data_IF_884861038677
#
_entry.id   IF_884861038677
#
_cell.length_a   1.000
_cell.length_b   1.000
_cell.length_c   1.000
_cell.angle_alpha   90.00
_cell.angle_beta   90.00
_cell.angle_gamma   90.00
#
_symmetry.space_group_name_H-M   'P 1'
#
loop_
_entity.id
_entity.type
_entity.pdbx_description
1 polymer ?
#
# COMPACT_ATOMS: atom_id res chain seq x y z
N UNK A 1 3.80 24.86 -2.67
CA UNK A 1 2.70 24.27 -2.72
C UNK A 1 2.99 23.09 -3.15
N UNK A 2 3.17 23.05 -4.80
CA UNK A 2 3.80 21.99 -5.94
C UNK A 2 5.09 21.02 -4.87
N UNK A 3 5.93 21.67 -4.89
CA UNK A 3 7.07 21.13 -4.69
C UNK A 3 6.29 19.99 -3.27
N UNK A 4 6.18 20.66 -2.20
CA UNK A 4 5.87 20.09 -1.50
C UNK A 4 4.94 18.37 -1.56
N UNK A 5 4.45 19.01 -2.68
CA UNK A 5 3.24 17.82 -3.09
C UNK A 5 3.93 16.84 -4.12
N UNK A 6 4.61 16.93 -4.77
CA UNK A 6 5.82 16.37 -5.34
C UNK A 6 6.99 15.97 -4.86
N UNK A 7 7.45 16.49 -3.99
CA UNK A 7 8.20 15.69 -3.20
C UNK A 7 7.96 14.06 -2.09
N UNK A 8 5.98 14.42 -1.76
CA UNK A 8 5.82 13.47 -0.52
C UNK A 8 4.97 12.62 -1.72
N UNK A 9 4.28 12.74 -2.98
CA UNK A 9 4.31 12.46 -3.66
C UNK A 9 5.12 10.98 -4.25
N UNK A 10 6.31 11.05 -3.62
CA UNK A 10 7.55 9.90 -4.50
C UNK A 10 7.29 8.91 -3.69
N UNK A 11 6.94 9.16 -1.89
CA UNK A 11 6.92 8.07 -1.27
C UNK A 11 5.72 6.71 -1.73
N UNK A 12 4.60 7.33 -2.53
CA UNK A 12 3.65 7.24 -2.99
C UNK A 12 3.81 6.06 -4.15
N UNK A 13 5.19 6.49 -5.13
CA UNK A 13 5.69 5.94 -6.56
C UNK A 13 5.98 4.27 -6.60
N UNK A 14 5.83 3.99 -7.56
CA UNK A 14 6.36 2.57 -7.85
C UNK A 14 7.65 2.12 -7.38
N UNK A 15 8.78 3.34 -7.42
CA UNK A 15 9.81 2.70 -6.61
C UNK A 15 10.19 2.19 -5.49
N UNK A 16 9.59 3.12 -4.58
CA UNK A 16 9.68 3.04 -3.04
C UNK A 16 8.75 1.99 -2.89
N UNK A 17 7.42 1.93 -3.58
CA UNK A 17 6.71 0.49 -2.89
C UNK A 17 7.60 -0.73 -3.09
N UNK A 18 8.49 -0.55 -4.53
CA UNK A 18 9.15 -1.87 -4.59
C UNK A 18 9.75 -2.47 -3.91
N UNK A 19 10.73 -0.94 -3.33
CA UNK A 19 11.98 -1.00 -2.92
C UNK A 19 11.38 -1.80 -1.29
N UNK A 20 10.67 -1.56 -0.37
CA UNK A 20 10.19 -2.03 0.56
C UNK A 20 9.57 -3.16 0.57
N UNK A 21 8.44 -3.66 -0.75
CA UNK A 21 8.49 -4.64 -1.10
C UNK A 21 9.51 -5.79 -0.66
N UNK A 22 10.14 -5.42 -1.71
CA UNK A 22 11.72 -6.05 -1.91
C UNK A 22 12.36 -6.66 -0.63
N UNK A 23 12.00 -5.73 0.33
CA UNK A 23 13.12 -5.56 1.17
C UNK A 23 12.74 -6.66 2.41
N UNK A 24 11.18 -6.24 2.63
CA UNK A 24 10.15 -7.28 3.25
C UNK A 24 10.31 -8.54 2.75
N UNK A 25 10.20 -9.04 1.58
CA UNK A 25 9.80 -10.40 0.98
C UNK A 25 11.44 -11.39 1.25
N UNK A 26 12.35 -10.51 1.26
CA UNK A 26 13.78 -11.24 1.73
C UNK A 26 13.92 -11.72 2.75
N UNK A 27 13.30 -10.46 3.91
CA UNK A 27 13.21 -10.72 5.41
C UNK A 27 13.03 -12.11 5.94
N UNK A 28 11.66 -11.73 5.17
CA UNK A 28 10.42 -13.26 5.63
C UNK A 28 10.83 -14.54 5.04
N UNK A 29 11.63 -14.38 3.85
CA UNK A 29 12.40 -15.46 3.21
C UNK A 29 12.99 -15.86 3.88
N UNK A 30 14.29 -15.10 4.03
CA UNK A 30 15.53 -15.32 4.91
C UNK A 30 15.14 -15.96 6.30
N UNK A 31 14.13 -15.90 7.20
CA UNK A 31 13.70 -15.80 8.51
C UNK A 31 12.50 -17.16 8.36
N UNK A 32 12.40 -17.74 7.13
CA UNK A 32 11.49 -18.86 7.30
C UNK A 32 9.77 -18.72 7.35
N UNK A 33 9.59 -17.34 7.43
CA UNK A 33 8.24 -17.11 7.91
C UNK A 33 7.50 -17.25 6.77
N UNK A 34 7.20 -18.35 5.99
CA UNK A 34 6.22 -18.38 4.89
C UNK A 34 4.94 -17.61 4.69
N UNK A 35 4.38 -18.35 6.16
CA UNK A 35 2.93 -17.47 5.96
C UNK A 35 2.62 -16.12 5.73
N UNK A 36 3.98 -15.14 6.55
CA UNK A 36 3.89 -13.57 5.79
C UNK A 36 4.37 -13.35 4.74
N UNK A 37 5.74 -13.97 4.20
CA UNK A 37 5.72 -14.32 2.82
C UNK A 37 4.70 -14.26 1.77
N UNK A 38 3.74 -15.41 2.09
CA UNK A 38 2.21 -15.84 1.19
C UNK A 38 1.57 -14.72 1.20
N UNK A 39 1.43 -13.97 2.53
CA UNK A 39 0.51 -12.89 2.60
C UNK A 39 0.53 -12.03 1.81
N UNK A 40 1.59 -11.44 2.06
CA UNK A 40 2.48 -10.15 1.39
C UNK A 40 2.71 -10.50 -0.13
N UNK A 41 3.31 -11.55 -0.54
CA UNK A 41 3.47 -11.33 -1.88
C UNK A 41 1.45 -11.43 -2.60
N UNK A 42 0.40 -12.22 -2.15
CA UNK A 42 -0.54 -12.09 -2.28
C UNK A 42 -1.24 -11.33 -2.35
N UNK A 43 -1.24 -10.45 -1.05
CA UNK A 43 -1.22 -8.68 -0.97
C UNK A 43 -1.02 -8.08 -1.87
N UNK A 44 0.04 -7.62 -2.05
CA UNK A 44 0.66 -6.50 -3.14
C UNK A 44 0.69 -6.78 -4.55
N UNK A 45 1.13 -8.24 -4.75
CA UNK A 45 0.49 -8.69 -6.37
C UNK A 45 -0.49 -8.25 -6.60
N UNK A 46 -1.04 -9.04 -5.86
CA UNK A 46 -2.82 -9.32 -5.89
C UNK A 46 -3.88 -7.76 -6.38
N UNK A 47 -3.05 -7.21 -5.08
CA UNK A 47 -3.45 -6.00 -4.82
C UNK A 47 -2.97 -5.18 -6.46
N UNK A 48 -2.05 -5.01 -6.59
CA UNK A 48 -1.61 -4.53 -7.41
C UNK A 48 -2.16 -5.22 -9.23
N UNK A 49 -1.97 -6.09 -9.28
CA UNK A 49 -3.21 -6.40 -10.51
C UNK A 49 -4.85 -6.44 -10.55
N UNK A 50 -5.05 -6.39 -9.37
CA UNK A 50 -6.78 -5.60 -9.30
C UNK A 50 -6.81 -4.04 -9.71
N UNK A 51 -6.01 -3.42 -9.48
CA UNK A 51 -4.97 -1.74 -9.59
C UNK A 51 -5.17 -1.90 -11.40
N UNK A 52 -4.54 -2.51 -11.83
CA UNK A 52 -4.08 -2.56 -13.76
C UNK A 52 -5.49 -2.78 -13.97
N UNK A 53 -6.34 -4.02 -13.15
CA UNK A 53 -7.12 -4.38 -14.47
C UNK A 53 -8.67 -3.33 -14.24
N UNK A 54 -8.39 -2.97 -12.94
CA UNK A 54 -9.77 -1.68 -12.87
C UNK A 54 -9.36 -0.47 -13.66
N UNK A 55 -8.61 -0.13 -13.51
CA UNK A 55 -7.35 1.07 -14.31
C UNK A 55 -8.03 0.82 -15.88
N UNK A 56 -7.65 -0.57 -16.35
CA UNK A 56 -8.65 -1.08 -18.00
C UNK A 56 -9.69 -1.22 -18.31
N UNK A 57 -10.67 -1.35 -17.29
CA UNK A 57 -12.67 -1.56 -17.22
C UNK A 57 -12.80 -0.26 -17.07
N UNK A 58 -12.56 0.79 -16.27
CA UNK A 58 -13.10 1.80 -15.96
C UNK A 58 -12.39 2.71 -16.69
N UNK A 59 -11.49 2.82 -17.53
CA UNK A 59 -11.13 3.50 -18.83
C UNK A 59 -11.24 5.14 -18.37
N UNK A 60 -10.81 5.78 -17.38
CA UNK A 60 -11.33 7.12 -16.74
C UNK A 60 -10.41 8.11 -17.40
N UNK A 61 -10.41 8.92 -17.53
CA UNK A 61 -9.60 10.26 -18.88
C UNK A 61 -9.09 11.02 -17.55
N UNK A 62 -7.85 11.33 -17.23
CA UNK A 62 -7.41 12.16 -16.10
C UNK A 62 -8.29 13.50 -16.31
N UNK A 63 -7.83 14.06 -14.83
CA UNK A 63 -8.54 16.00 -14.54
C UNK A 63 -7.94 16.58 -15.83
N UNK A 64 -8.29 17.60 -16.44
CA UNK A 64 -7.89 18.54 -17.11
C UNK A 64 -6.66 18.74 -18.25
N UNK A 65 -7.06 17.04 -18.78
CA UNK A 65 -5.84 16.28 -19.57
C UNK A 65 -4.43 16.20 -19.88
N UNK A 66 -4.40 15.93 -18.45
CA UNK A 66 -3.02 16.08 -18.06
C UNK A 66 -2.44 14.37 -18.26
N UNK A 67 -1.71 14.20 -19.49
CA UNK A 67 -1.86 12.54 -19.68
C UNK A 67 -0.24 12.24 -18.78
N UNK A 68 0.54 13.23 -18.58
CA UNK A 68 1.72 13.31 -17.70
C UNK A 68 1.93 12.32 -16.11
N UNK A 69 2.05 11.02 -16.02
CA UNK A 69 1.83 10.44 -15.29
C UNK A 69 3.63 10.32 -14.67
N UNK A 70 3.38 10.96 -13.23
CA UNK A 70 5.08 10.90 -12.65
C UNK A 70 4.78 9.60 -11.89
N UNK A 71 4.56 8.11 -12.67
CA UNK A 71 4.75 7.10 -12.20
C UNK A 71 5.31 5.97 -12.93
N UNK A 72 6.90 5.80 -13.20
CA UNK A 72 7.88 5.14 -13.70
C UNK A 72 7.11 3.39 -14.06
N UNK A 73 6.07 3.02 -13.41
CA UNK A 73 6.13 1.79 -14.10
C UNK A 73 4.97 2.25 -15.18
N UNK A 74 4.14 2.99 -14.68
CA UNK A 74 3.54 3.78 -16.00
C UNK A 74 3.64 3.62 -17.03
N UNK A 75 5.38 4.67 -17.30
CA UNK A 75 5.83 5.09 -18.08
C UNK A 75 6.65 4.32 -18.65
N UNK A 76 7.30 3.41 -18.46
CA UNK A 76 8.03 2.22 -18.51
C UNK A 76 7.18 1.52 -19.41
N UNK A 77 6.22 1.12 -19.31
CA UNK A 77 5.12 -0.18 -19.90
C UNK A 77 4.36 0.93 -20.98
N UNK A 78 4.36 2.22 -21.11
CA UNK A 78 3.89 2.98 -22.72
C UNK A 78 2.28 2.49 -21.88
N UNK A 79 1.66 2.19 -20.70
CA UNK A 79 0.21 2.06 -20.57
C UNK A 79 -0.83 3.44 -20.42
N UNK A 80 -1.64 3.92 -21.37
CA UNK A 80 -2.37 4.60 -21.08
C UNK A 80 -2.89 4.81 -19.57
N UNK A 81 -2.50 5.70 -19.17
CA UNK A 81 -2.54 5.96 -17.75
C UNK A 81 -3.80 6.74 -17.10
N UNK A 82 -5.02 5.75 -17.35
CA UNK A 82 -6.01 6.23 -16.60
C UNK A 82 -6.01 6.05 -15.06
N UNK A 83 -6.70 7.43 -14.91
CA UNK A 83 -7.10 8.24 -13.41
C UNK A 83 -7.32 7.25 -12.28
N UNK A 84 -8.71 6.51 -13.20
CA UNK A 84 -9.22 5.78 -11.73
C UNK A 84 -9.05 3.99 -12.12
N UNK A 85 -8.54 3.53 -10.69
CA UNK A 85 -8.54 4.36 -9.22
C UNK A 85 -7.21 4.60 -9.14
N UNK A 86 -6.47 5.83 -8.16
CA UNK A 86 -5.54 6.11 -8.28
C UNK A 86 -4.44 5.18 -7.48
N UNK A 87 -3.07 5.11 -8.11
CA UNK A 87 -2.22 3.93 -7.61
C UNK A 87 -1.83 4.31 -7.13
N UNK A 88 -1.07 5.68 -7.03
CA UNK A 88 -0.04 6.19 -5.82
C UNK A 88 -1.09 6.31 -4.34
N UNK A 89 -2.03 6.36 -4.02
CA UNK A 89 -3.42 6.36 -3.34
C UNK A 89 -3.22 5.14 -2.63
N UNK A 90 -3.49 4.04 -3.53
CA UNK A 90 -3.70 3.16 -3.47
C UNK A 90 -2.25 2.01 -2.39
N UNK A 91 -1.12 2.30 -3.23
CA UNK A 91 -0.22 1.54 -2.67
C UNK A 91 0.32 2.22 -1.08
N UNK A 92 0.22 3.52 -0.93
CA UNK A 92 0.51 3.77 0.27
C UNK A 92 -1.03 3.62 1.26
N UNK A 93 -2.06 3.14 0.61
CA UNK A 93 -2.81 3.04 1.74
C UNK A 93 -2.22 1.54 2.24
N UNK A 94 -2.09 0.58 1.10
CA UNK A 94 -1.52 -1.15 1.52
C UNK A 94 -0.55 -0.86 2.35
N UNK A 95 0.73 0.05 1.85
CA UNK A 95 2.28 -0.07 2.97
C UNK A 95 1.38 0.25 4.27
N UNK A 96 0.62 1.64 4.71
CA UNK A 96 0.17 1.83 5.92
C UNK A 96 -0.85 0.41 6.72
N UNK A 97 -1.37 -0.34 5.55
CA UNK A 97 -2.33 -0.99 5.88
C UNK A 97 -1.28 -2.25 6.81
N UNK A 98 -0.48 -2.87 5.69
CA UNK A 98 0.40 -3.85 6.33
C UNK A 98 1.60 -3.51 7.11
N UNK A 99 1.85 -2.68 7.35
CA UNK A 99 3.01 -2.42 8.13
C UNK A 99 2.49 -1.62 9.47
N UNK A 100 1.09 -1.53 9.20
CA UNK A 100 0.45 -1.29 10.63
C UNK A 100 0.44 -2.51 11.04
N UNK A 101 -0.41 -3.62 10.61
CA UNK A 101 -0.33 -4.79 10.98
C UNK A 101 0.51 -6.04 10.97
N UNK A 102 2.14 -5.53 11.05
CA UNK A 102 3.07 -5.98 11.52
C UNK A 102 3.82 -5.42 12.86
N UNK A 103 3.00 -4.25 13.06
CA UNK A 103 3.55 -3.66 13.95
C UNK A 103 2.63 -3.68 15.08
N UNK A 104 1.19 -4.34 14.84
CA UNK A 104 0.13 -4.56 16.12
C UNK A 104 0.60 -6.42 16.62
N UNK A 105 1.40 -7.35 15.57
CA UNK A 105 1.75 -8.55 15.72
C UNK A 105 2.98 -8.37 16.61
N UNK A 106 3.87 -7.42 16.54
CA UNK A 106 4.96 -7.24 17.50
C UNK A 106 4.47 -7.44 19.26
N UNK A 107 5.47 -7.98 19.78
CA UNK A 107 4.69 -8.43 21.14
C UNK A 107 4.63 -7.22 22.38
N UNK A 108 4.92 -6.06 22.23
CA UNK A 108 5.00 -4.53 23.11
C UNK A 108 3.85 -4.10 22.82
N UNK A 109 2.48 -4.62 23.48
CA UNK A 109 1.18 -3.50 23.94
C UNK A 109 1.92 -2.12 24.35
N UNK A 110 2.03 -1.24 23.59
CA UNK A 110 2.96 -0.03 24.30
C UNK A 110 1.68 1.42 23.17
N UNK A 111 1.36 2.05 23.71
CA UNK A 111 0.56 3.26 23.29
C UNK A 111 1.69 3.73 21.90
N UNK A 112 2.76 3.38 21.89
CA UNK A 112 3.57 3.68 20.46
C UNK A 112 2.68 2.77 18.86
N UNK A 113 2.40 1.56 19.78
CA UNK A 113 1.53 0.33 18.50
C UNK A 113 0.94 1.69 17.82
N UNK A 114 -0.28 2.37 18.46
CA UNK A 114 -1.06 3.49 18.12
C UNK A 114 -0.46 4.46 17.42
N UNK A 115 0.58 5.26 17.45
CA UNK A 115 0.70 6.19 17.34
C UNK A 115 1.63 6.19 15.78
N UNK A 116 2.43 4.58 16.17
CA UNK A 116 2.90 4.43 14.83
C UNK A 116 1.79 4.50 13.29
N UNK A 117 1.00 3.26 13.87
CA UNK A 117 -0.22 3.17 13.00
C UNK A 117 -1.13 4.46 12.53
N UNK A 118 -1.34 5.02 13.00
CA UNK A 118 -2.00 6.47 12.55
C UNK A 118 -1.01 7.66 12.40
N UNK A 119 -0.09 7.46 12.37
CA UNK A 119 0.89 7.94 11.54
C UNK A 119 1.31 7.87 10.25
N UNK A 120 1.43 5.93 10.26
CA UNK A 120 1.12 5.48 9.01
C UNK A 120 -0.32 5.65 8.51
N UNK A 121 -1.34 6.01 8.30
CA UNK A 121 -2.61 6.04 8.00
C UNK A 121 -2.56 7.60 7.53
N UNK A 122 -2.13 8.53 8.45
CA UNK A 122 -2.20 9.98 7.86
C UNK A 122 -1.17 10.57 7.07
N UNK A 123 0.21 9.82 6.87
CA UNK A 123 1.03 9.51 5.24
C UNK A 123 0.37 8.94 4.53
N UNK A 124 -0.46 7.94 4.26
CA UNK A 124 -1.28 7.41 3.53
C UNK A 124 -2.02 8.22 2.64
N UNK A 125 -2.82 8.69 3.47
CA UNK A 125 -3.81 10.24 3.37
C UNK A 125 -3.41 11.47 2.61
N UNK A 126 -2.34 11.74 3.54
CA UNK A 126 -1.46 12.83 2.68
C UNK A 126 -0.80 13.16 1.58
N UNK A 127 -0.02 11.33 1.28
CA UNK A 127 0.58 11.17 0.00
C UNK A 127 -1.33 11.01 -1.26
N UNK A 128 -1.81 10.73 -0.40
CA UNK A 128 -3.04 10.39 -1.31
C UNK A 128 -3.81 11.80 -1.29
N UNK A 129 -3.79 12.76 -0.98
CA UNK A 129 -4.31 14.46 -1.00
C UNK A 129 -3.38 14.83 -1.97
N UNK A 130 -2.11 14.59 -1.96
CA UNK A 130 -0.98 15.33 -2.89
C UNK A 130 -1.35 14.94 -4.45
N UNK A 131 -1.99 13.80 -4.90
CA UNK A 131 -2.54 13.41 -6.12
C UNK A 131 -4.03 14.65 -6.54
N UNK A 132 -4.36 14.78 -5.47
CA UNK A 132 -5.59 15.92 -5.57
C UNK A 132 -4.85 17.80 -6.05
N UNK A 133 -3.70 17.67 -5.24
CA UNK A 133 -3.41 18.80 -5.61
C UNK A 133 -2.69 19.13 -6.67
N UNK A 134 -1.55 18.07 -6.69
CA UNK A 134 -1.23 17.42 -8.59
C UNK A 134 -2.49 17.66 -9.52
N UNK A 135 -4.22 17.63 -9.11
CA UNK A 135 -4.71 17.60 -10.55
C UNK A 135 -4.54 16.53 -11.51
N UNK A 136 -3.87 15.66 -10.84
CA UNK A 136 -3.65 14.26 -11.34
C UNK A 136 -5.03 13.37 -11.44
N UNK A 137 -5.69 13.33 -10.71
CA UNK A 137 -6.52 12.42 -10.18
C UNK A 137 -7.88 13.04 -9.58
N UNK A 138 -9.20 12.74 -9.98
CA UNK A 138 -10.20 13.12 -8.81
C UNK A 138 -10.16 12.65 -7.36
N UNK A 139 -11.16 13.19 -6.85
CA UNK A 139 -11.41 12.90 -5.11
C UNK A 139 -12.00 11.31 -5.11
N UNK A 140 -12.91 11.34 -6.40
CA UNK A 140 -13.67 9.51 -5.98
C UNK A 140 -12.36 8.80 -6.54
N UNK A 141 -11.02 8.83 -7.47
CA UNK A 141 -10.46 8.21 -7.49
C UNK A 141 -9.57 7.39 -6.61
N UNK A 142 -9.32 8.40 -5.48
CA UNK A 142 -8.73 8.21 -4.02
C UNK A 142 -9.76 7.42 -2.88
N UNK A 143 -11.09 7.95 -2.81
CA UNK A 143 -11.88 7.12 -2.06
C UNK A 143 -12.15 5.50 -2.61
N UNK A 144 -12.45 5.61 -3.80
CA UNK A 144 -11.92 4.19 -4.13
C UNK A 144 -10.67 3.45 -3.79
N UNK A 145 -9.74 3.98 -4.18
CA UNK A 145 -8.64 3.39 -3.58
C UNK A 145 -8.15 2.44 -2.54
N UNK A 146 -8.30 3.90 -1.26
CA UNK A 146 -8.65 3.50 -0.16
C UNK A 146 -9.54 2.76 0.22
N UNK A 147 -10.34 2.28 -0.09
CA UNK A 147 -11.62 1.45 -0.21
C UNK A 147 -11.25 0.34 -0.52
N UNK A 148 -11.28 -0.16 -1.99
CA UNK A 148 -10.57 -1.45 -2.30
C UNK A 148 -9.35 -1.63 -1.36
N UNK A 149 -8.49 -1.43 -1.48
CA UNK A 149 -7.09 -1.35 -0.66
C UNK A 149 -7.53 -1.89 0.68
N UNK A 150 -8.51 -1.81 1.49
CA UNK A 150 -9.11 -1.77 2.62
C UNK A 150 -10.13 -3.25 2.58
N UNK A 151 -10.93 -3.46 1.67
CA UNK A 151 -11.68 -4.39 1.95
C UNK A 151 -10.42 -5.58 0.87
N UNK A 152 -9.21 -5.55 0.31
CA UNK A 152 -8.66 -6.66 0.14
C UNK A 152 -7.74 -6.70 1.01
N UNK A 153 -7.07 -6.08 2.06
CA UNK A 153 -6.53 -6.40 3.31
C UNK A 153 -7.28 -7.25 4.28
N UNK A 154 -8.60 -6.35 4.16
CA UNK A 154 -9.54 -7.47 5.00
C UNK A 154 -9.90 -9.00 4.79
N UNK A 155 -10.00 -9.02 3.39
CA UNK A 155 -10.15 -10.31 2.66
C UNK A 155 -8.94 -11.14 3.24
N UNK A 156 -8.24 -11.22 2.79
CA UNK A 156 -6.95 -11.83 2.57
C UNK A 156 -6.09 -12.13 4.14
N UNK A 157 -6.63 -10.90 5.20
CA UNK A 157 -6.35 -11.43 6.56
C UNK A 157 -7.27 -12.47 7.27
N UNK A 158 -8.22 -12.47 6.84
CA UNK A 158 -9.41 -13.79 7.22
C UNK A 158 -8.87 -14.69 6.54
N UNK A 159 -8.21 -15.40 5.39
CA UNK A 159 -8.30 -16.44 4.82
C UNK A 159 -6.74 -17.05 4.76
N UNK A 160 -5.70 -15.87 5.33
CA UNK A 160 -4.68 -16.56 4.73
C UNK A 160 -4.22 -16.00 6.56
N UNK A 161 -4.65 -15.64 7.32
CA UNK A 161 -4.57 -15.20 8.78
C UNK A 161 -2.92 -15.33 9.35
N UNK A 162 -1.50 -14.30 8.83
CA UNK A 162 -0.75 -15.02 9.10
C UNK A 162 -0.07 -15.05 10.56
N UNK A 163 0.02 -16.10 11.04
CA UNK A 163 0.06 -16.55 12.90
C UNK A 163 0.84 -15.63 13.40
N UNK A 164 0.14 -15.12 14.49
CA UNK A 164 2.06 -14.72 15.26
C UNK A 164 2.14 -15.75 16.33
N UNK A 165 3.80 -15.85 16.13
CA UNK A 165 4.47 -16.70 16.59
C UNK A 165 4.15 -16.81 18.33
N UNK A 166 3.26 -17.37 18.89
CA UNK A 166 3.54 -17.85 20.54
C UNK A 166 5.22 -18.05 20.70
N UNK A 167 5.64 -17.41 21.54
CA UNK A 167 6.67 -17.24 21.86
C UNK A 167 7.08 -19.01 22.48
N UNK A 168 7.25 -19.79 22.78
CA UNK A 168 8.21 -21.04 23.09
C UNK A 168 8.20 -20.52 24.63
N UNK A 169 9.33 -19.53 24.42
CA UNK A 169 9.09 -19.44 26.37
C UNK A 169 8.72 -19.18 27.13
N UNK A 170 7.11 -19.21 27.20
CA UNK A 170 6.40 -19.33 28.15
C UNK A 170 6.06 -20.59 28.65
N UNK A 171 6.21 -21.93 27.82
CA UNK A 171 6.01 -23.14 27.82
C UNK A 171 7.19 -23.57 28.91
N UNK A 172 8.06 -22.75 28.52
CA UNK A 172 8.91 -23.71 29.88
C UNK A 172 9.76 -23.81 31.09
N UNK A 173 8.48 -22.31 31.46
CA UNK A 173 8.05 -22.04 32.84
C UNK A 173 6.35 -22.59 33.41
N UNK A 174 6.24 -23.48 32.84
CA UNK A 174 4.65 -24.01 33.18
C UNK A 174 5.22 -25.54 33.77
#
# INVERSE_FOLDING_TARGET
>A
MYTFAELITVLGGSTAFLLIIATFSVAFYWRKQWQWFIFMVVFFVGGVLINTVLKQIIARDRPYGIEKSIDYIGEVFNLLSYSFPSGHSFRAMMLALFLSFLVYQSYKLSRFKLIISVGLMILAIVIALSRVVLAVHFPSDIIAAVLYASVWFVILKMWLNPGVKEDESENLNR
#
